data_IF_102171990872
#
_entry.id   IF_102171990872
#
_cell.length_a   1.000
_cell.length_b   1.000
_cell.length_c   1.000
_cell.angle_alpha   90.00
_cell.angle_beta   90.00
_cell.angle_gamma   90.00
#
_symmetry.space_group_name_H-M   'P 1'
#
loop_
_entity.id
_entity.type
_entity.pdbx_description
1 polymer ?
#
# COMPACT_ATOMS: atom_id res chain seq x y z
N UNK A 1 -5.34 9.92 -20.15
CA UNK A 1 -4.68 9.74 -19.26
C UNK A 1 -4.86 8.36 -18.28
N UNK A 2 -3.56 7.69 -18.61
CA UNK A 2 -3.90 6.14 -17.61
C UNK A 2 -3.66 6.29 -16.69
N UNK A 3 -4.08 5.51 -15.34
CA UNK A 3 -3.93 5.68 -14.08
C UNK A 3 -2.76 5.52 -13.66
N UNK A 4 -1.76 6.47 -13.74
CA UNK A 4 -0.61 6.04 -13.06
C UNK A 4 -0.55 6.06 -11.28
N UNK A 5 -1.41 6.37 -10.74
CA UNK A 5 -1.72 6.35 -9.36
C UNK A 5 -2.14 4.95 -8.64
N UNK A 6 -2.56 3.78 -9.97
CA UNK A 6 -3.29 2.67 -9.16
C UNK A 6 -2.11 2.14 -8.30
N UNK A 7 -1.03 1.98 -8.76
CA UNK A 7 -0.17 1.26 -7.42
C UNK A 7 0.17 1.34 -6.10
N UNK A 8 0.20 2.86 -5.43
CA UNK A 8 -0.08 3.45 -4.23
C UNK A 8 -1.02 3.16 -3.76
N UNK A 9 -2.64 3.57 -4.32
CA UNK A 9 -3.39 3.82 -4.12
C UNK A 9 -4.16 2.70 -3.32
N UNK A 10 -3.29 1.20 -3.71
CA UNK A 10 -3.78 0.10 -2.62
C UNK A 10 -3.60 0.21 -1.25
N UNK A 11 -2.18 0.76 -1.01
CA UNK A 11 -1.62 0.97 0.50
C UNK A 11 -2.30 1.89 1.15
N UNK A 12 -3.00 2.80 0.30
CA UNK A 12 -3.45 4.45 0.71
C UNK A 12 -4.53 3.79 1.04
N UNK A 13 -5.21 3.25 0.36
CA UNK A 13 -7.05 2.92 1.25
C UNK A 13 -7.49 1.86 2.04
N UNK A 14 -6.22 0.90 2.43
CA UNK A 14 -6.10 -0.11 3.07
C UNK A 14 -5.76 0.80 4.18
N UNK A 15 -5.00 1.44 4.72
CA UNK A 15 -4.87 2.47 6.01
C UNK A 15 -5.72 3.04 6.15
N UNK A 16 -6.36 3.92 5.11
CA UNK A 16 -7.47 4.62 5.74
C UNK A 16 -8.86 3.67 5.89
N UNK A 17 -9.13 2.42 5.18
CA UNK A 17 -10.21 1.63 6.03
C UNK A 17 -9.95 1.10 6.83
N UNK A 18 -8.62 1.33 7.68
CA UNK A 18 -8.19 0.43 8.57
C UNK A 18 -9.20 1.29 10.29
N UNK A 19 -9.97 1.98 10.16
CA UNK A 19 -10.59 2.40 11.19
C UNK A 19 -11.76 1.58 10.95
N UNK A 20 -12.43 1.52 10.24
CA UNK A 20 -13.15 0.85 9.65
C UNK A 20 -13.39 -0.65 9.68
N UNK A 21 -12.70 -1.32 9.54
CA UNK A 21 -12.43 -2.72 9.55
C UNK A 21 -12.76 -3.56 11.04
N UNK A 22 -13.50 -3.81 11.88
CA UNK A 22 -13.54 -4.50 12.98
C UNK A 22 -12.60 -5.51 13.59
N UNK A 23 -11.78 -6.18 12.46
CA UNK A 23 -10.81 -6.93 13.08
C UNK A 23 -9.64 -6.31 13.46
N UNK A 24 -9.36 -5.22 12.72
CA UNK A 24 -8.29 -4.05 13.50
C UNK A 24 -8.64 -3.67 15.04
N UNK A 25 -9.96 -3.48 15.15
CA UNK A 25 -10.16 -2.65 16.36
C UNK A 25 -10.56 -4.29 17.21
N UNK A 26 -10.67 -5.51 17.17
CA UNK A 26 -11.22 -6.27 17.64
C UNK A 26 -10.09 -6.66 18.94
N UNK A 27 -9.92 -7.04 19.72
CA UNK A 27 -8.78 -7.00 21.59
C UNK A 27 -7.82 -8.30 20.81
N UNK A 28 -8.36 -9.18 20.03
CA UNK A 28 -7.62 -10.48 20.07
C UNK A 28 -5.99 -10.05 19.59
N UNK A 29 -5.37 -10.30 20.39
CA UNK A 29 -3.39 -10.61 20.05
C UNK A 29 -3.31 -11.24 18.96
N UNK A 30 -2.47 -10.44 17.80
CA UNK A 30 -1.99 -11.42 16.95
C UNK A 30 -0.39 -11.72 17.29
N UNK A 31 0.10 -12.77 17.30
CA UNK A 31 1.80 -13.15 17.89
C UNK A 31 1.78 -11.92 18.94
N UNK A 32 0.88 -12.03 19.52
CA UNK A 32 1.16 -10.84 20.83
C UNK A 32 1.08 -9.57 20.92
N UNK A 33 0.78 -8.99 19.72
CA UNK A 33 0.52 -7.71 19.59
C UNK A 33 -0.87 -7.31 18.86
N UNK A 34 -1.22 -6.32 19.49
CA UNK A 34 -2.56 -5.68 18.75
C UNK A 34 -2.61 -5.72 16.96
N UNK A 35 -3.98 -5.95 17.02
CA UNK A 35 -4.52 -6.31 15.45
C UNK A 35 -4.01 -5.45 14.75
N UNK A 36 -4.17 -4.12 15.20
CA UNK A 36 -3.89 -2.98 14.71
C UNK A 36 -2.14 -2.12 14.36
N UNK A 37 -1.21 -2.84 15.01
CA UNK A 37 -0.49 -2.27 14.78
C UNK A 37 0.75 -3.90 13.70
N UNK A 38 -0.05 -4.47 13.62
CA UNK A 38 0.55 -5.73 12.77
C UNK A 38 -0.09 -5.76 11.44
N UNK A 39 -1.17 -5.04 11.27
CA UNK A 39 -2.16 -4.54 9.81
C UNK A 39 -1.43 -2.96 9.59
N UNK A 40 -0.81 -1.79 10.21
CA UNK A 40 -0.24 -1.10 10.50
C UNK A 40 0.79 -1.42 9.56
N UNK A 41 1.76 -1.99 9.91
CA UNK A 41 3.28 -2.08 9.95
C UNK A 41 3.37 -2.88 8.75
N UNK A 42 2.35 -4.28 8.47
CA UNK A 42 2.37 -4.72 6.82
C UNK A 42 2.11 -3.67 5.60
N UNK A 43 1.51 -2.72 5.80
CA UNK A 43 1.02 -1.97 4.68
C UNK A 43 1.90 -0.99 4.96
N UNK A 44 2.57 -0.45 6.08
CA UNK A 44 3.74 0.59 5.66
C UNK A 44 5.10 -0.34 5.07
N UNK A 45 5.27 -1.59 5.14
CA UNK A 45 6.09 -2.17 4.48
C UNK A 45 5.68 -2.24 2.92
N UNK A 46 4.54 -2.81 2.66
CA UNK A 46 3.72 -2.40 1.14
C UNK A 46 3.85 -1.25 0.32
N UNK A 47 3.75 -0.01 1.30
CA UNK A 47 4.26 1.37 0.35
C UNK A 47 5.25 1.35 0.02
N UNK A 48 6.19 0.72 0.48
CA UNK A 48 7.96 1.16 -0.32
C UNK A 48 7.74 0.21 -1.36
N UNK A 49 7.64 -0.73 -2.37
CA UNK A 49 7.51 -1.82 -3.49
C UNK A 49 6.01 -0.48 -4.03
N UNK A 50 5.26 -0.16 -3.52
CA UNK A 50 4.21 0.33 -4.15
C UNK A 50 4.79 1.82 -5.06
N UNK A 51 5.75 2.32 -4.15
CA UNK A 51 6.34 3.56 -4.73
C UNK A 51 7.43 3.03 -5.71
N UNK A 52 8.44 1.86 -5.35
CA UNK A 52 9.46 1.76 -6.23
C UNK A 52 8.61 0.67 -7.69
N UNK A 53 7.64 0.39 -7.45
CA UNK A 53 6.56 -0.11 -9.02
C UNK A 53 6.05 1.29 -9.66
N UNK A 54 5.43 2.29 -8.96
CA UNK A 54 5.29 3.44 -9.75
C UNK A 54 6.60 4.22 -10.32
N UNK A 55 7.64 4.24 -9.93
CA UNK A 55 9.44 4.30 -10.50
C UNK A 55 9.00 3.68 -11.39
N UNK A 56 9.27 2.81 -11.22
CA UNK A 56 9.61 1.50 -12.59
C UNK A 56 8.74 1.43 -13.93
N UNK A 57 7.45 1.63 -13.51
CA UNK A 57 6.34 1.76 -14.54
C UNK A 57 7.41 3.32 -15.27
N UNK A 58 7.38 4.80 -14.65
CA UNK A 58 7.61 5.48 -14.77
C UNK A 58 8.75 5.63 -15.99
N UNK A 59 9.80 5.07 -15.52
CA UNK A 59 10.91 4.63 -15.88
C UNK A 59 10.76 3.71 -17.18
N UNK A 60 9.87 2.92 -17.15
CA UNK A 60 8.99 2.40 -18.77
C UNK A 60 8.87 2.82 -19.64
N UNK A 61 8.18 3.92 -19.17
CA UNK A 61 7.24 4.76 -20.52
C UNK A 61 8.39 5.79 -20.88
N UNK A 62 8.69 6.22 -20.50
CA UNK A 62 9.95 7.69 -20.67
C UNK A 62 11.12 6.82 -21.91
N UNK A 63 11.27 5.63 -21.98
CA UNK A 63 12.02 4.58 -23.04
C UNK A 63 10.82 4.35 -24.22
N UNK A 64 9.87 4.64 -24.39
CA UNK A 64 8.78 4.77 -25.35
C UNK A 64 8.83 5.47 -26.16
N UNK A 65 8.87 6.97 -26.19
CA UNK A 65 8.92 8.33 -26.13
C UNK A 65 10.43 8.67 -26.75
N UNK A 66 11.41 7.81 -27.69
CA UNK A 66 12.36 7.96 -28.43
C UNK A 66 12.39 7.39 -29.57
N UNK A 67 11.42 7.20 -30.40
CA UNK A 67 11.67 6.59 -31.51
C UNK A 67 10.89 7.68 -32.78
#
# INVERSE_FOLDING_TARGET
MRSYHLPPIIPVIALVLMPFLPFVNSTGLWIGLPKMLVWGAFWCLMFTPALLLSERMMARVGVGDDE
#
